data_IF_158643667959
#
_entry.id   IF_158643667959
#
_cell.length_a   1.000
_cell.length_b   1.000
_cell.length_c   1.000
_cell.angle_alpha   90.00
_cell.angle_beta   90.00
_cell.angle_gamma   90.00
#
_symmetry.space_group_name_H-M   'P 1'
#
loop_
_entity.id
_entity.type
_entity.pdbx_description
1 polymer ?
#
# COMPACT_ATOMS: atom_id res chain seq x y z
N UNK A 1 -30.11 -34.48 -13.30
CA UNK A 1 -29.69 -33.58 -12.81
C UNK A 1 -28.17 -32.81 -13.67
N UNK A 2 -28.86 -31.96 -14.65
CA UNK A 2 -27.76 -31.30 -15.69
C UNK A 2 -26.96 -30.80 -14.65
N UNK A 3 -25.76 -30.79 -15.08
CA UNK A 3 -24.16 -30.23 -14.85
C UNK A 3 -24.31 -28.74 -15.76
N UNK A 4 -24.38 -27.71 -14.97
CA UNK A 4 -24.32 -26.03 -15.43
C UNK A 4 -23.16 -25.95 -16.04
N UNK A 5 -22.46 -25.86 -16.63
CA UNK A 5 -21.18 -25.84 -16.92
C UNK A 5 -21.85 -24.35 -17.03
N UNK A 6 -21.22 -23.76 -16.06
CA UNK A 6 -21.21 -22.32 -16.01
C UNK A 6 -19.91 -21.72 -17.33
N UNK A 7 -20.27 -20.94 -17.53
CA UNK A 7 -19.91 -20.35 -19.25
C UNK A 7 -19.17 -18.97 -18.43
N UNK A 8 -18.07 -18.44 -18.95
CA UNK A 8 -16.94 -17.58 -19.11
C UNK A 8 -17.93 -16.32 -18.59
N UNK A 9 -19.01 -15.62 -19.06
CA UNK A 9 -19.79 -14.95 -19.30
C UNK A 9 -20.00 -15.17 -17.67
N UNK A 10 -20.88 -16.01 -17.09
CA UNK A 10 -21.90 -16.02 -16.06
C UNK A 10 -20.54 -15.70 -14.79
N UNK A 11 -19.67 -16.09 -15.00
CA UNK A 11 -18.51 -15.94 -13.58
C UNK A 11 -17.79 -14.50 -13.73
N UNK A 12 -17.76 -13.61 -15.16
CA UNK A 12 -17.77 -12.70 -15.09
C UNK A 12 -18.89 -11.49 -14.49
N UNK A 13 -20.26 -12.25 -14.92
CA UNK A 13 -21.25 -10.82 -14.25
C UNK A 13 -21.48 -11.51 -12.78
N UNK A 14 -20.92 -12.58 -12.21
CA UNK A 14 -21.03 -12.69 -10.62
C UNK A 14 -20.03 -11.82 -10.14
N UNK A 15 -19.05 -11.86 -10.66
CA UNK A 15 -17.75 -11.11 -10.46
C UNK A 15 -18.22 -9.47 -10.27
N UNK A 16 -18.90 -8.84 -11.37
CA UNK A 16 -19.03 -7.87 -11.36
C UNK A 16 -20.43 -7.08 -10.09
N UNK A 17 -21.29 -8.03 -10.08
CA UNK A 17 -21.81 -8.12 -9.13
C UNK A 17 -21.69 -8.04 -7.43
N UNK A 18 -20.81 -8.86 -7.31
CA UNK A 18 -20.03 -8.97 -6.03
C UNK A 18 -18.99 -7.28 -6.24
N UNK A 19 -18.37 -6.87 -6.64
CA UNK A 19 -17.58 -5.62 -6.83
C UNK A 19 -18.99 -4.36 -5.93
N UNK A 20 -20.08 -4.29 -6.82
CA UNK A 20 -21.10 -3.29 -6.76
C UNK A 20 -21.79 -3.88 -5.54
N UNK A 21 -21.42 -4.82 -5.10
CA UNK A 21 -22.01 -4.98 -3.40
C UNK A 21 -20.99 -4.59 -2.43
N UNK A 22 -19.41 -4.80 -2.92
CA UNK A 22 -18.80 -4.08 -1.41
C UNK A 22 -18.84 -2.68 -1.67
N UNK A 23 -18.60 -2.21 -3.07
CA UNK A 23 -18.65 -0.52 -2.85
C UNK A 23 -19.90 0.27 -2.04
N UNK A 24 -21.47 -0.50 -2.67
CA UNK A 24 -21.95 0.07 -2.06
C UNK A 24 -21.56 -0.47 -0.26
N UNK A 25 -21.58 -1.22 -0.11
CA UNK A 25 -21.44 -1.49 1.79
C UNK A 25 -20.33 -0.48 2.28
N UNK A 26 -19.07 -0.17 1.50
CA UNK A 26 -17.58 0.21 2.26
C UNK A 26 -17.83 1.41 1.18
N UNK A 27 -18.02 2.24 0.33
CA UNK A 27 -18.62 3.18 -0.43
C UNK A 27 -16.83 3.02 -1.58
N UNK A 28 -16.72 4.02 -2.68
CA UNK A 28 -16.09 4.07 -3.67
C UNK A 28 -14.78 3.69 -3.93
N UNK A 29 -14.10 2.75 -4.41
CA UNK A 29 -12.78 2.19 -3.91
C UNK A 29 -12.36 1.10 -2.76
N UNK A 30 -13.48 0.64 -2.44
CA UNK A 30 -13.47 -0.46 -1.16
C UNK A 30 -12.80 -1.27 -2.22
N UNK A 31 -12.90 -1.63 -3.31
CA UNK A 31 -12.46 -3.14 -4.06
C UNK A 31 -11.87 -2.17 -5.08
N UNK A 32 -10.51 -2.64 -5.83
CA UNK A 32 -10.33 -2.02 -6.99
C UNK A 32 -9.84 -3.62 -7.63
N UNK A 33 -8.91 -3.36 -9.06
CA UNK A 33 -8.24 -4.64 -9.95
C UNK A 33 -7.23 -3.53 -9.69
N UNK A 34 -6.03 -4.54 -8.72
CA UNK A 34 -4.93 -4.38 -9.38
C UNK A 34 -4.37 -4.52 -10.79
N UNK A 35 -4.32 -3.61 -11.42
CA UNK A 35 -3.90 -3.24 -12.56
C UNK A 35 -2.56 -2.90 -12.35
N UNK A 36 -1.85 -3.48 -13.15
CA UNK A 36 -0.36 -3.46 -13.40
C UNK A 36 0.01 -1.45 -13.60
N UNK A 37 -0.77 -0.74 -12.94
CA UNK A 37 -0.45 0.84 -13.10
C UNK A 37 0.87 0.76 -11.85
N UNK A 38 1.87 1.99 -12.82
CA UNK A 38 2.93 1.63 -12.67
C UNK A 38 2.41 2.59 -10.51
N UNK A 39 3.50 1.70 -10.24
CA UNK A 39 3.42 2.08 -8.26
C UNK A 39 3.58 3.84 -8.42
N UNK A 40 1.89 3.68 -7.90
CA UNK A 40 1.90 5.43 -7.71
C UNK A 40 2.95 5.59 -6.72
N UNK A 41 3.77 6.71 -6.97
CA UNK A 41 5.04 7.61 -6.41
C UNK A 41 4.03 7.96 -4.77
N UNK A 42 4.67 7.35 -4.03
CA UNK A 42 4.29 7.36 -2.33
C UNK A 42 5.12 8.43 -1.77
N UNK A 43 4.21 9.65 -1.32
CA UNK A 43 4.72 10.84 -0.76
C UNK A 43 5.48 9.92 0.86
N UNK A 44 6.57 10.66 0.69
CA UNK A 44 7.45 10.53 1.41
C UNK A 44 8.03 11.51 2.37
N UNK A 45 8.49 11.66 3.79
CA UNK A 45 9.35 12.34 4.51
C UNK A 45 10.91 11.45 4.34
N UNK A 46 11.69 13.26 4.36
CA UNK A 46 13.46 12.51 4.27
C UNK A 46 13.64 11.98 5.78
N UNK A 47 14.39 11.12 5.68
CA UNK A 47 15.23 10.33 6.90
C UNK A 47 16.42 11.87 7.33
N UNK A 48 16.77 12.15 6.84
CA UNK A 48 18.16 13.74 6.97
C UNK A 48 18.88 13.18 5.99
N UNK A 49 19.66 12.16 6.42
CA UNK A 49 21.21 11.54 6.09
C UNK A 49 20.67 11.17 4.48
N UNK A 50 20.99 11.25 3.03
CA UNK A 50 20.68 11.27 2.08
C UNK A 50 21.17 9.86 1.10
N UNK A 51 22.02 9.66 2.04
CA UNK A 51 22.28 8.10 2.10
C UNK A 51 21.26 7.07 2.42
N UNK A 52 20.76 7.01 3.89
CA UNK A 52 19.52 6.20 4.05
C UNK A 52 18.48 6.65 3.19
N UNK A 53 17.74 7.50 1.80
CA UNK A 53 16.72 7.82 1.80
C UNK A 53 17.20 6.87 0.66
N UNK A 54 18.46 6.90 0.02
CA UNK A 54 18.75 6.53 -1.38
C UNK A 54 18.95 5.13 -1.21
N UNK A 55 19.21 4.67 -0.36
CA UNK A 55 19.21 3.04 -0.20
C UNK A 55 17.65 2.53 0.90
N UNK A 56 16.79 3.13 0.78
CA UNK A 56 14.92 3.23 1.11
C UNK A 56 14.53 2.80 -0.70
N UNK A 57 14.82 3.56 -1.46
CA UNK A 57 14.70 3.69 -2.88
C UNK A 57 13.51 4.37 -3.20
N UNK A 58 13.21 4.50 -2.33
CA UNK A 58 11.59 5.76 -2.53
C UNK A 58 11.91 7.00 -2.05
N UNK A 59 13.16 7.43 -1.44
CA UNK A 59 13.64 8.68 -1.19
C UNK A 59 13.20 9.07 0.39
N UNK A 60 12.69 8.45 1.24
CA UNK A 60 12.34 8.48 2.35
C UNK A 60 11.66 7.65 3.05
N UNK A 61 10.89 7.98 3.87
CA UNK A 61 10.06 7.44 5.19
C UNK A 61 8.58 7.17 4.09
N UNK A 62 7.83 6.39 3.65
CA UNK A 62 6.80 6.53 3.15
C UNK A 62 5.20 7.00 4.01
N UNK A 63 4.89 7.90 3.56
CA UNK A 63 3.58 8.25 4.36
C UNK A 63 2.55 7.55 4.66
N UNK A 64 1.66 7.34 5.24
CA UNK A 64 0.36 6.59 5.55
C UNK A 64 0.69 4.92 5.65
N UNK A 65 1.92 4.65 6.15
CA UNK A 65 2.63 3.83 6.58
C UNK A 65 3.15 3.34 7.80
N UNK A 66 2.97 2.50 8.96
CA UNK A 66 3.97 2.47 9.82
C UNK A 66 4.90 1.80 9.36
N UNK A 67 6.28 2.57 10.38
CA UNK A 67 7.75 2.09 9.87
C UNK A 67 8.25 1.42 11.54
N UNK A 68 9.26 0.82 11.54
CA UNK A 68 10.22 -0.03 12.40
C UNK A 68 11.00 0.20 12.70
N UNK A 69 11.62 1.03 13.48
CA UNK A 69 13.19 1.47 13.40
C UNK A 69 13.99 0.49 14.80
N UNK A 70 14.53 -0.51 14.39
CA UNK A 70 15.52 -1.32 15.65
C UNK A 70 16.97 -1.30 15.39
N UNK A 71 17.38 -1.52 16.82
CA UNK A 71 18.48 -1.83 16.84
C UNK A 71 19.26 -2.23 18.19
N UNK A 72 20.35 -2.20 18.74
CA UNK A 72 20.92 -2.22 20.41
C UNK A 72 20.81 -1.17 20.99
N UNK A 73 20.80 -0.94 21.80
CA UNK A 73 20.90 0.44 22.74
C UNK A 73 22.07 1.21 22.41
N UNK A 74 21.34 2.41 22.56
CA UNK A 74 22.01 3.76 21.88
C UNK A 74 22.27 3.75 20.60
N UNK A 75 21.86 2.97 19.51
CA UNK A 75 22.31 2.67 18.13
C UNK A 75 21.73 3.92 17.23
N UNK A 76 21.16 5.18 18.13
CA UNK A 76 20.67 6.02 17.29
C UNK A 76 18.95 6.23 17.29
N UNK A 77 18.12 5.22 17.03
CA UNK A 77 16.93 4.52 16.96
C UNK A 77 16.24 5.79 16.91
N UNK A 78 15.79 6.55 18.28
CA UNK A 78 15.40 7.64 18.64
C UNK A 78 15.49 9.25 18.28
N UNK A 79 17.17 9.31 18.11
CA UNK A 79 17.97 10.19 17.34
C UNK A 79 16.98 10.64 15.79
N UNK A 80 17.48 9.42 14.94
CA UNK A 80 16.96 9.03 13.98
C UNK A 80 15.39 9.82 13.71
N UNK A 81 14.06 8.49 14.23
CA UNK A 81 13.13 9.49 14.60
C UNK A 81 12.54 10.72 14.87
N UNK A 82 13.28 11.88 15.97
CA UNK A 82 13.71 12.97 15.59
C UNK A 82 13.96 13.56 14.65
N UNK A 83 14.84 13.56 14.19
CA UNK A 83 15.21 14.09 12.77
C UNK A 83 14.24 13.92 12.07
N UNK A 84 13.67 13.06 11.52
CA UNK A 84 12.59 12.66 10.73
C UNK A 84 10.63 13.68 10.98
N UNK A 85 10.79 13.72 12.14
CA UNK A 85 9.83 14.78 13.02
C UNK A 85 10.63 16.28 12.29
N UNK A 86 11.80 16.32 12.31
CA UNK A 86 12.00 18.08 11.92
C UNK A 86 12.66 18.49 10.54
N UNK A 87 12.26 17.44 9.67
CA UNK A 87 12.37 17.59 8.26
C UNK A 87 11.13 17.68 7.63
#
# INVERSE_FOLDING_TARGET
>A
MVEMKDSPSDKQRAVDAAIGQIERAFGRGSIMRLQNSPVEAVECVSTGPIALDAALGVGGLPRGRIIEIFGPESSGGTTLALHVIAE
#
